data_IF_769300024142
#
_entry.id   IF_769300024142
#
_cell.length_a   1.000
_cell.length_b   1.000
_cell.length_c   1.000
_cell.angle_alpha   90.00
_cell.angle_beta   90.00
_cell.angle_gamma   90.00
#
_symmetry.space_group_name_H-M   'P 1'
#
loop_
_entity.id
_entity.type
_entity.pdbx_description
1 polymer ?
#
# COMPACT_ATOMS: atom_id res chain seq x y z
N UNK A 1 -2.75 34.28 9.88
CA UNK A 1 -2.61 33.23 9.13
C UNK A 1 -3.90 32.43 9.48
N UNK A 2 -5.08 32.57 8.66
CA UNK A 2 -5.92 31.51 8.61
C UNK A 2 -5.93 30.25 9.10
N UNK A 3 -6.34 29.45 9.52
CA UNK A 3 -6.58 27.70 9.85
C UNK A 3 -7.50 27.22 8.50
N UNK A 4 -6.92 27.17 6.90
CA UNK A 4 -7.97 26.29 6.47
C UNK A 4 -8.32 25.02 6.47
N UNK A 5 -8.42 24.52 7.92
CA UNK A 5 -8.34 22.80 8.04
C UNK A 5 -10.13 22.93 8.49
N UNK A 6 -10.62 22.22 7.32
CA UNK A 6 -11.78 21.36 7.95
C UNK A 6 -13.00 20.92 7.02
N UNK A 7 -12.35 21.64 5.86
CA UNK A 7 -13.63 20.92 5.15
C UNK A 7 -13.54 19.46 4.24
N UNK A 8 -13.51 18.38 5.24
CA UNK A 8 -13.45 16.83 4.96
C UNK A 8 -14.04 16.93 2.95
N UNK A 9 -13.47 15.71 2.41
CA UNK A 9 -13.96 16.11 1.34
C UNK A 9 -15.59 15.35 1.29
N UNK A 10 -16.29 15.89 0.23
CA UNK A 10 -17.71 15.51 0.04
C UNK A 10 -18.21 14.45 -0.72
N UNK A 11 -16.52 13.74 -1.41
CA UNK A 11 -15.93 12.66 -2.18
C UNK A 11 -16.78 11.33 -1.65
N UNK A 12 -16.13 11.31 -0.17
CA UNK A 12 -16.07 9.75 0.19
C UNK A 12 -18.01 9.45 0.90
N UNK A 13 -18.48 10.76 1.60
CA UNK A 13 -19.75 10.31 1.88
C UNK A 13 -20.84 10.03 0.60
N UNK A 14 -19.89 11.14 -0.63
CA UNK A 14 -20.95 10.37 -1.13
C UNK A 14 -20.89 9.47 -2.56
N UNK A 15 -19.47 8.70 -2.27
CA UNK A 15 -19.05 7.06 -2.67
C UNK A 15 -19.86 6.18 -2.01
N UNK A 16 -19.73 5.84 -0.21
CA UNK A 16 -20.95 5.48 -0.18
C UNK A 16 -22.49 5.47 -0.32
N UNK A 17 -23.00 6.66 -0.45
CA UNK A 17 -24.20 6.69 -1.04
C UNK A 17 -24.28 6.01 -2.47
N UNK A 18 -23.59 6.53 -3.44
CA UNK A 18 -23.00 6.23 -4.64
C UNK A 18 -23.08 4.87 -5.15
N UNK A 19 -22.10 4.35 -4.19
CA UNK A 19 -21.88 2.31 -4.58
C UNK A 19 -23.31 1.96 -4.21
N UNK A 20 -24.26 2.35 -3.28
CA UNK A 20 -25.42 1.13 -3.43
C UNK A 20 -24.83 -0.17 -2.35
N UNK A 21 -24.13 0.47 -1.61
CA UNK A 21 -23.15 -0.63 -0.64
C UNK A 21 -24.51 -1.06 0.26
N UNK A 22 -25.68 -2.33 0.12
CA UNK A 22 -26.41 -2.68 1.49
C UNK A 22 -25.30 -4.02 1.80
N UNK A 23 -25.74 -3.31 3.17
CA UNK A 23 -24.60 -4.59 4.15
C UNK A 23 -26.20 -5.61 4.54
N UNK A 24 -25.95 -6.71 3.67
CA UNK A 24 -27.04 -7.81 4.05
C UNK A 24 -26.02 -8.71 4.93
N UNK A 25 -26.88 -8.67 6.18
CA UNK A 25 -26.57 -9.91 7.33
C UNK A 25 -25.39 -9.67 8.84
N UNK A 26 -24.58 -9.20 7.92
CA UNK A 26 -23.24 -8.53 9.17
C UNK A 26 -23.31 -7.10 9.88
N UNK A 27 -23.76 -6.75 10.94
CA UNK A 27 -23.42 -5.89 11.66
C UNK A 27 -21.59 -5.57 11.93
N UNK A 28 -20.97 -4.53 11.18
CA UNK A 28 -19.86 -3.97 11.52
C UNK A 28 -19.82 -2.89 11.99
N UNK A 29 -19.26 -3.01 13.17
CA UNK A 29 -19.23 -1.19 14.02
C UNK A 29 -18.01 -0.63 14.04
N UNK A 30 -17.09 -0.98 13.37
CA UNK A 30 -15.56 -0.53 12.62
C UNK A 30 -15.50 -0.67 11.03
N UNK A 31 -15.02 -0.25 10.37
CA UNK A 31 -14.45 0.09 9.17
C UNK A 31 -12.85 0.39 8.93
N UNK A 32 -11.80 0.00 8.85
CA UNK A 32 -10.66 0.74 8.52
C UNK A 32 -10.93 0.54 7.31
N UNK A 33 -10.51 1.85 6.70
CA UNK A 33 -10.43 1.98 5.40
C UNK A 33 -9.40 2.51 4.54
N UNK A 34 -8.98 1.99 3.26
CA UNK A 34 -7.73 2.39 2.46
C UNK A 34 -8.65 2.01 1.04
N UNK A 35 -8.10 2.09 -0.10
CA UNK A 35 -6.67 2.50 -0.38
C UNK A 35 -6.38 4.01 -0.81
N UNK A 36 -7.72 4.81 -0.32
CA UNK A 36 -7.71 6.04 -1.43
C UNK A 36 -7.07 7.62 -1.21
N UNK A 37 -6.01 7.21 0.32
CA UNK A 37 -4.43 8.03 0.83
C UNK A 37 -5.22 9.40 1.96
N UNK A 38 -6.86 9.32 1.46
CA UNK A 38 -7.58 10.07 2.58
C UNK A 38 -7.38 10.07 4.08
N UNK A 39 -7.04 11.37 4.34
CA UNK A 39 -7.05 11.36 6.39
C UNK A 39 -8.41 11.56 6.64
N UNK A 40 -8.84 11.02 7.50
CA UNK A 40 -9.95 10.90 8.59
C UNK A 40 -9.82 11.35 9.80
N UNK A 41 -9.16 12.93 9.68
CA UNK A 41 -8.94 13.12 11.21
C UNK A 41 -9.96 12.87 12.84
N UNK A 42 -10.92 12.56 12.38
CA UNK A 42 -12.00 12.02 12.96
C UNK A 42 -12.95 10.27 12.48
N UNK A 43 -13.46 9.42 13.21
CA UNK A 43 -14.15 8.53 12.60
C UNK A 43 -15.33 9.02 11.95
N UNK A 44 -15.25 8.48 11.03
CA UNK A 44 -16.94 8.76 10.00
C UNK A 44 -17.97 7.72 10.50
N UNK A 45 -19.03 8.44 11.04
CA UNK A 45 -19.74 7.36 11.30
C UNK A 45 -21.60 7.19 10.18
N UNK A 46 -21.45 5.63 9.34
CA UNK A 46 -22.19 6.03 8.77
C UNK A 46 -23.89 5.88 8.62
N UNK A 47 -24.45 6.60 8.45
CA UNK A 47 -25.92 7.09 8.73
C UNK A 47 -26.48 6.02 8.63
N UNK A 48 -28.11 5.01 9.47
CA UNK A 48 -28.19 4.42 9.52
C UNK A 48 -28.44 3.11 9.91
N UNK A 49 -26.47 2.93 10.02
CA UNK A 49 -25.86 1.49 10.67
C UNK A 49 -24.96 2.11 11.75
N UNK A 50 -24.88 3.23 12.23
CA UNK A 50 -23.88 3.68 13.03
C UNK A 50 -22.29 3.09 12.79
N UNK A 51 -22.01 2.94 11.98
CA UNK A 51 -20.53 1.97 11.81
C UNK A 51 -19.84 3.16 11.40
N UNK A 52 -18.33 2.73 11.91
CA UNK A 52 -17.47 3.84 12.30
C UNK A 52 -16.34 3.75 10.89
N UNK A 53 -16.13 5.02 10.08
CA UNK A 53 -15.05 4.78 9.18
C UNK A 53 -13.73 5.28 9.72
N UNK A 54 -12.49 4.67 9.67
CA UNK A 54 -11.14 5.18 9.99
C UNK A 54 -10.29 5.10 8.51
N UNK A 55 -9.60 6.32 8.60
CA UNK A 55 -8.68 6.10 7.86
C UNK A 55 -7.29 7.11 8.03
N UNK A 56 -6.27 6.63 7.93
CA UNK A 56 -4.99 7.06 8.36
C UNK A 56 -4.05 8.04 7.56
N UNK A 57 -4.97 8.24 6.40
CA UNK A 57 -4.34 8.86 4.88
C UNK A 57 -2.98 8.05 4.60
N UNK A 58 -2.24 8.37 4.36
CA UNK A 58 -0.85 7.72 4.01
C UNK A 58 0.75 8.06 4.01
N UNK A 59 1.41 7.43 3.49
CA UNK A 59 2.69 7.10 3.85
C UNK A 59 3.39 7.12 5.35
N UNK A 60 2.62 6.75 6.25
CA UNK A 60 2.86 6.60 7.71
C UNK A 60 2.61 7.72 8.00
N UNK A 61 2.66 9.28 7.49
CA UNK A 61 2.35 10.86 7.76
C UNK A 61 1.66 10.94 9.04
N UNK A 62 0.50 9.99 9.48
CA UNK A 62 -0.37 9.66 10.27
C UNK A 62 -0.76 8.21 10.49
N UNK A 63 -0.63 8.10 12.12
CA UNK A 63 -1.04 6.74 12.58
C UNK A 63 -2.35 6.83 13.11
N UNK A 64 -3.59 6.46 13.27
CA UNK A 64 -5.10 5.73 13.84
C UNK A 64 -4.90 5.90 14.83
N UNK A 65 -5.28 6.26 15.78
CA UNK A 65 -5.64 5.64 17.09
C UNK A 65 -7.28 5.49 17.34
N UNK A 66 -7.62 4.26 17.62
CA UNK A 66 -9.15 3.95 18.10
C UNK A 66 -9.72 3.97 19.10
N UNK A 67 -10.23 4.23 20.29
CA UNK A 67 -10.87 3.59 21.59
C UNK A 67 -11.86 3.25 21.64
N UNK A 68 -12.22 1.67 21.75
CA UNK A 68 -13.27 1.25 22.07
C UNK A 68 -13.56 0.81 22.76
N UNK A 69 -15.26 0.54 23.39
CA UNK A 69 -15.61 0.51 24.73
C UNK A 69 -16.63 -0.61 24.52
N UNK A 70 -16.24 -2.16 24.02
CA UNK A 70 -17.25 -3.19 24.20
C UNK A 70 -17.85 -3.75 24.99
N UNK A 71 -19.66 -3.53 25.16
CA UNK A 71 -20.33 -4.50 25.85
C UNK A 71 -19.77 -6.49 25.70
N UNK A 72 -19.45 -6.98 26.63
CA UNK A 72 -19.21 -8.12 26.08
C UNK A 72 -20.35 -9.41 25.88
N UNK A 73 -21.55 -8.79 26.99
CA UNK A 73 -22.80 -9.66 26.93
C UNK A 73 -23.46 -9.80 25.21
N UNK A 74 -23.84 -8.32 24.86
CA UNK A 74 -23.94 -7.96 23.92
C UNK A 74 -23.80 -7.94 22.48
N UNK A 75 -22.07 -7.90 22.40
CA UNK A 75 -20.80 -7.98 21.82
C UNK A 75 -21.03 -6.98 20.60
N UNK A 76 -21.17 -5.44 21.60
CA UNK A 76 -21.33 -4.08 20.84
C UNK A 76 -20.65 -3.41 21.16
N UNK A 77 -20.01 -2.01 20.55
CA UNK A 77 -19.19 -1.21 20.43
C UNK A 77 -20.86 -0.34 21.16
N UNK A 78 -20.39 0.66 22.51
CA UNK A 78 -21.44 1.18 23.38
C UNK A 78 -20.37 2.40 23.77
N UNK A 79 -19.45 2.87 23.18
CA UNK A 79 -18.65 4.01 22.96
C UNK A 79 -17.15 3.71 22.29
N UNK A 80 -16.94 5.12 21.28
CA UNK A 80 -15.87 4.98 20.33
C UNK A 80 -15.09 6.57 20.85
N UNK A 81 -13.94 6.59 20.79
CA UNK A 81 -13.32 7.86 20.50
C UNK A 81 -12.30 7.78 19.42
N UNK A 82 -11.52 8.56 18.26
CA UNK A 82 -10.78 8.22 17.70
C UNK A 82 -10.18 9.53 16.58
N UNK A 83 -9.08 9.40 16.56
CA UNK A 83 -8.19 10.73 15.96
C UNK A 83 -7.06 9.72 15.08
N UNK A 84 -6.57 10.59 14.00
CA UNK A 84 -5.53 10.51 13.35
C UNK A 84 -4.36 11.11 14.17
N UNK A 85 -3.15 10.66 14.77
CA UNK A 85 -2.00 11.56 14.96
C UNK A 85 -1.24 11.44 14.40
N UNK A 86 -0.56 12.87 13.63
CA UNK A 86 0.37 13.11 13.00
C UNK A 86 2.08 12.65 14.03
N UNK A 87 2.58 11.87 12.31
CA UNK A 87 4.02 10.98 12.71
C UNK A 87 4.81 12.37 12.31
N UNK A 88 5.42 13.01 13.22
CA UNK A 88 6.49 13.96 13.18
C UNK A 88 7.79 13.64 13.78
N UNK A 89 8.50 13.35 12.38
CA UNK A 89 10.19 12.88 12.79
C UNK A 89 10.86 14.05 13.30
N UNK A 90 11.11 14.80 13.68
CA UNK A 90 11.38 15.56 14.82
C UNK A 90 11.00 15.46 15.88
N UNK A 91 10.19 14.82 16.32
CA UNK A 91 9.31 14.72 17.95
C UNK A 91 9.23 13.29 18.16
N UNK A 92 8.64 12.42 17.54
CA UNK A 92 8.26 10.94 17.38
C UNK A 92 9.69 10.33 17.32
N UNK A 93 9.91 9.46 18.48
CA UNK A 93 11.42 8.63 18.66
C UNK A 93 11.26 7.63 18.03
N UNK A 94 12.71 7.71 17.35
CA UNK A 94 12.65 6.45 15.98
C UNK A 94 12.93 4.89 17.18
N UNK A 95 12.20 4.04 17.08
CA UNK A 95 12.66 2.87 17.38
C UNK A 95 13.97 2.01 16.81
N UNK A 96 15.07 2.10 18.04
CA UNK A 96 16.24 1.84 17.34
C UNK A 96 16.75 0.56 17.29
N UNK A 97 16.39 -0.11 17.17
CA UNK A 97 15.86 -2.08 16.87
C UNK A 97 15.23 -1.81 15.60
N UNK A 98 14.21 -1.28 14.91
CA UNK A 98 13.95 -1.24 13.61
C UNK A 98 14.13 -0.56 12.92
N UNK A 99 14.94 0.59 12.90
CA UNK A 99 15.97 1.28 12.54
C UNK A 99 17.28 0.40 12.07
N UNK A 100 17.56 -0.51 12.99
CA UNK A 100 18.96 -1.54 12.86
C UNK A 100 18.64 -1.96 12.09
N UNK A 101 17.60 -2.77 12.06
CA UNK A 101 17.36 -3.79 11.12
C UNK A 101 17.13 -3.29 9.94
N UNK A 102 15.96 -1.66 9.44
CA UNK A 102 15.68 -1.38 8.34
C UNK A 102 17.46 -1.31 7.49
N UNK A 103 18.09 -0.61 8.00
CA UNK A 103 20.12 -0.47 7.91
C UNK A 103 20.59 -1.38 7.28
N UNK A 104 20.54 -2.43 8.25
CA UNK A 104 21.38 -3.75 7.86
C UNK A 104 20.19 -4.45 7.03
N UNK A 105 18.99 -4.33 6.40
CA UNK A 105 18.26 -5.11 5.59
C UNK A 105 18.65 -3.88 3.96
N UNK A 106 18.77 -2.58 4.03
CA UNK A 106 19.03 -1.84 2.96
C UNK A 106 20.89 -2.06 2.54
N UNK A 107 21.07 -2.61 3.40
CA UNK A 107 22.98 -2.76 2.51
C UNK A 107 22.83 -4.02 2.19
N UNK A 108 22.03 -4.77 2.96
CA UNK A 108 22.15 -6.21 2.47
C UNK A 108 21.30 -6.50 0.26
N UNK A 109 20.21 -5.63 0.23
CA UNK A 109 19.55 -5.51 -0.65
C UNK A 109 19.95 -4.90 -1.58
N UNK A 110 20.20 -3.51 -1.23
CA UNK A 110 20.34 -2.37 -2.17
C UNK A 110 21.34 -1.44 -1.68
N UNK A 111 23.03 -1.78 -1.55
CA UNK A 111 23.88 -1.16 -1.30
C UNK A 111 23.97 -0.07 -1.78
N UNK A 112 23.86 0.36 -3.25
CA UNK A 112 23.76 1.13 -3.87
C UNK A 112 22.95 2.48 -3.73
N UNK A 113 21.56 2.15 -2.76
CA UNK A 113 20.45 3.03 -2.48
C UNK A 113 21.31 4.17 -1.93
N UNK A 114 21.82 3.83 -1.28
CA UNK A 114 22.95 5.21 -0.58
C UNK A 114 23.67 6.19 -1.64
N UNK A 115 24.04 6.13 -2.88
CA UNK A 115 25.00 6.45 -3.93
C UNK A 115 24.02 7.53 -4.38
N UNK A 116 24.58 8.90 -4.01
CA UNK A 116 23.86 10.31 -5.18
C UNK A 116 24.39 9.89 -6.55
N UNK A 117 23.35 9.94 -7.24
CA UNK A 117 23.81 9.86 -8.34
C UNK A 117 23.73 11.52 -9.15
N UNK A 118 22.65 12.25 -8.62
CA UNK A 118 22.35 13.42 -9.22
C UNK A 118 22.38 14.57 -7.84
N UNK A 119 22.87 15.60 -8.32
CA UNK A 119 22.70 16.66 -7.13
C UNK A 119 21.97 17.90 -8.05
N UNK A 120 20.61 18.21 -7.35
CA UNK A 120 20.16 19.15 -7.75
C UNK A 120 19.65 20.18 -6.50
N UNK A 121 19.87 21.66 -6.87
CA UNK A 121 19.28 22.76 -5.58
C UNK A 121 17.67 22.69 -5.32
N UNK A 122 17.14 22.20 -5.79
CA UNK A 122 15.43 22.31 -6.18
C UNK A 122 14.57 21.09 -5.62
N UNK A 123 13.55 21.35 -5.42
CA UNK A 123 13.32 20.08 -4.26
C UNK A 123 11.80 20.04 -6.02
N UNK A 124 12.11 18.08 -6.74
CA UNK A 124 11.05 18.22 -7.52
C UNK A 124 9.83 17.55 -7.23
N UNK A 125 8.97 18.37 -8.21
CA UNK A 125 7.70 18.27 -7.99
C UNK A 125 6.95 16.66 -8.61
N UNK A 126 6.10 16.21 -8.23
CA UNK A 126 5.40 14.74 -9.00
C UNK A 126 5.62 14.94 -10.63
N UNK A 127 5.03 16.18 -11.13
CA UNK A 127 4.84 16.40 -12.67
C UNK A 127 6.44 16.79 -13.16
N UNK A 128 7.63 17.31 -12.54
CA UNK A 128 9.06 17.29 -13.17
C UNK A 128 9.51 15.64 -12.68
N UNK A 129 9.30 15.53 -11.70
CA UNK A 129 10.01 13.61 -11.57
C UNK A 129 9.06 12.73 -12.90
N UNK A 130 7.73 12.58 -13.21
CA UNK A 130 7.08 12.22 -14.04
C UNK A 130 7.95 12.84 -15.67
N UNK A 131 8.08 14.24 -15.78
CA UNK A 131 8.63 14.55 -16.80
C UNK A 131 10.79 14.08 -17.39
N UNK A 132 11.19 13.77 -15.77
CA UNK A 132 12.06 13.41 -16.20
C UNK A 132 12.13 11.86 -16.33
N UNK A 133 11.53 11.05 -15.92
CA UNK A 133 10.83 9.54 -16.11
C UNK A 133 10.79 9.61 -18.07
N UNK A 134 9.50 10.21 -18.20
CA UNK A 134 9.34 10.56 -19.49
C UNK A 134 10.19 10.86 -20.99
N UNK A 135 10.96 11.86 -20.23
CA UNK A 135 12.37 12.28 -21.23
C UNK A 135 13.58 10.86 -21.03
N UNK A 136 14.18 10.28 -19.93
CA UNK A 136 14.99 9.21 -20.03
C UNK A 136 13.89 7.90 -20.43
N UNK A 137 12.68 7.65 -20.75
CA UNK A 137 12.29 6.58 -21.24
C UNK A 137 12.47 6.85 -22.81
N UNK A 138 12.21 8.22 -23.36
CA UNK A 138 12.22 8.60 -24.54
C UNK A 138 13.85 8.42 -25.10
N UNK A 139 14.79 8.67 -24.25
CA UNK A 139 16.22 8.50 -24.68
C UNK A 139 16.68 6.98 -24.78
N UNK A 140 16.07 6.51 -23.64
CA UNK A 140 16.66 4.81 -23.59
C UNK A 140 16.34 3.89 -24.90
N UNK A 141 14.68 4.56 -25.28
CA UNK A 141 14.03 3.80 -25.70
C UNK A 141 14.21 4.30 -27.17
N UNK A 142 14.99 5.34 -27.92
CA UNK A 142 15.30 5.79 -29.12
C UNK A 142 14.02 6.33 -29.92
N UNK A 143 13.15 6.72 -29.19
CA UNK A 143 11.60 7.27 -29.48
C UNK A 143 11.99 8.79 -29.64
N UNK A 144 10.63 8.95 -30.64
CA UNK A 144 10.64 10.72 -30.30
C UNK A 144 9.84 11.14 -28.78
N UNK A 145 8.67 10.45 -28.76
CA UNK A 145 7.87 10.60 -27.55
C UNK A 145 8.15 9.61 -26.25
N UNK A 146 8.04 9.70 -25.40
CA UNK A 146 8.47 8.66 -24.02
C UNK A 146 6.96 9.18 -22.99
N UNK A 147 5.90 8.36 -22.23
CA UNK A 147 5.14 9.02 -21.64
C UNK A 147 5.16 7.99 -20.65
N UNK A 148 5.06 8.93 -19.32
CA UNK A 148 5.25 8.38 -17.91
C UNK A 148 3.97 8.79 -17.21
N UNK A 149 3.74 8.19 -16.33
CA UNK A 149 2.03 8.19 -15.69
C UNK A 149 3.02 8.72 -14.02
N UNK A 150 2.05 10.23 -14.11
CA UNK A 150 2.37 10.94 -12.59
C UNK A 150 1.90 10.62 -11.55
N UNK A 151 0.96 9.46 -11.21
CA UNK A 151 0.41 9.12 -9.83
C UNK A 151 0.16 7.47 -9.62
N UNK A 152 0.98 7.03 -10.78
CA UNK A 152 1.29 5.52 -9.76
C UNK A 152 2.63 4.69 -10.20
N UNK A 153 3.25 4.79 -9.27
CA UNK A 153 4.61 4.11 -9.28
C UNK A 153 6.61 4.83 -8.94
N UNK A 154 6.18 6.22 -8.90
CA UNK A 154 7.22 7.02 -8.70
C UNK A 154 6.87 7.57 -6.96
N UNK A 155 8.63 7.96 -6.49
CA UNK A 155 8.56 8.28 -4.68
C UNK A 155 7.25 9.20 -4.95
N UNK A 156 6.15 9.31 -3.99
CA UNK A 156 4.90 10.08 -3.60
C UNK A 156 5.33 11.28 -3.09
N UNK A 157 7.11 11.11 -2.76
CA UNK A 157 6.71 12.13 -1.81
C UNK A 157 7.79 13.88 -2.72
N UNK A 158 7.28 14.76 -2.65
CA UNK A 158 9.02 15.53 -3.23
C UNK A 158 9.99 15.00 -3.20
N UNK A 159 10.78 14.73 -4.31
CA UNK A 159 12.14 14.26 -4.05
C UNK A 159 12.72 15.64 -3.77
N UNK A 160 14.19 15.29 -2.57
CA UNK A 160 14.78 16.48 -2.57
C UNK A 160 16.01 16.33 -3.83
N UNK A 161 16.45 17.60 -4.45
CA UNK A 161 17.21 17.09 -5.04
C UNK A 161 18.49 16.40 -5.39
N UNK A 162 18.71 15.55 -4.77
CA UNK A 162 19.62 14.81 -4.85
C UNK A 162 18.88 13.30 -5.10
N UNK A 163 19.09 12.52 -6.34
CA UNK A 163 18.55 11.54 -6.65
C UNK A 163 19.09 10.79 -6.21
N UNK A 164 19.14 9.64 -5.89
CA UNK A 164 19.75 8.04 -5.60
C UNK A 164 19.58 6.54 -6.28
N UNK A 165 20.56 6.06 -6.43
CA UNK A 165 20.45 4.96 -7.49
C UNK A 165 19.70 3.55 -7.17
N UNK A 166 18.80 3.18 -7.63
CA UNK A 166 17.92 1.80 -7.39
C UNK A 166 18.48 0.79 -8.54
N UNK A 167 18.86 -0.04 -8.23
CA UNK A 167 18.79 -1.05 -9.36
C UNK A 167 17.36 -1.75 -9.28
N UNK A 168 16.88 -2.42 -10.71
CA UNK A 168 15.55 -3.21 -11.22
C UNK A 168 15.88 -3.87 -9.80
N UNK A 169 14.64 -4.41 -9.11
CA UNK A 169 14.68 -5.34 -8.12
C UNK A 169 14.72 -6.56 -9.19
N UNK A 170 15.59 -7.60 -8.97
CA UNK A 170 15.29 -9.12 -9.66
C UNK A 170 14.16 -9.19 -9.44
N UNK A 171 13.32 -9.54 -10.50
CA UNK A 171 11.70 -9.67 -10.69
C UNK A 171 12.31 -11.68 -9.49
N UNK A 172 11.18 -12.03 -8.64
CA UNK A 172 11.27 -13.31 -7.73
C UNK A 172 10.82 -14.05 -9.68
N UNK A 173 11.62 -14.71 -10.16
CA UNK A 173 11.29 -15.54 -11.37
C UNK A 173 10.49 -16.31 -10.52
N UNK A 174 8.69 -16.18 -10.98
CA UNK A 174 7.81 -16.70 -9.89
C UNK A 174 7.84 -18.07 -9.96
N UNK A 175 7.94 -18.93 -8.39
CA UNK A 175 7.94 -20.31 -8.26
C UNK A 175 6.90 -20.78 -9.54
N UNK A 176 7.45 -21.54 -10.46
CA UNK A 176 6.75 -22.40 -11.34
C UNK A 176 6.13 -23.66 -10.02
N UNK A 177 4.79 -23.23 -9.83
CA UNK A 177 4.26 -24.16 -9.19
C UNK A 177 4.08 -24.76 -9.90
N UNK A 178 4.62 -26.57 -9.95
CA UNK A 178 4.40 -27.20 -10.57
C UNK A 178 3.56 -28.06 -10.13
N UNK A 179 2.09 -27.69 -10.88
CA UNK A 179 0.72 -28.86 -10.70
C UNK A 179 1.42 -30.14 -10.58
N UNK A 180 1.34 -30.74 -9.63
CA UNK A 180 1.73 -32.42 -9.54
C UNK A 180 0.63 -33.32 -10.32
N UNK A 181 1.18 -33.48 -11.35
CA UNK A 181 0.06 -34.22 -12.38
C UNK A 181 0.37 -35.26 -11.55
N UNK A 182 -1.33 -35.50 -11.10
CA UNK A 182 -1.63 -36.85 -10.61
C UNK A 182 -1.22 -38.00 -11.37
N UNK A 183 -0.10 -38.84 -11.26
CA UNK A 183 -0.25 -39.91 -11.97
C UNK A 183 -1.17 -40.95 -11.73
N UNK A 184 -2.13 -41.27 -12.17
CA UNK A 184 -3.15 -42.63 -12.31
C UNK A 184 -2.00 -43.91 -12.41
N UNK A 185 -1.56 -44.75 -11.41
CA UNK A 185 -0.93 -45.82 -11.36
C UNK A 185 -2.41 -46.61 -12.06
N UNK A 186 -2.61 -46.92 -13.34
CA UNK A 186 -2.84 -47.87 -13.99
C UNK A 186 -1.91 -49.36 -13.96
N UNK A 187 -1.75 -49.64 -12.87
CA UNK A 187 -0.89 -51.27 -13.07
C UNK A 187 -2.24 -52.48 -13.61
N UNK A 188 -2.17 -52.91 -15.05
CA UNK A 188 -3.12 -53.76 -15.79
C UNK A 188 -2.18 -54.75 -15.74
N UNK A 189 -3.07 -55.99 -14.87
CA UNK A 189 -2.64 -57.08 -14.78
C UNK A 189 -2.50 -57.90 -16.40
N UNK A 190 -1.61 -58.40 -16.47
CA UNK A 190 -1.32 -59.31 -17.87
C UNK A 190 -0.93 -60.58 -17.36
N UNK A 191 -2.09 -61.24 -17.60
CA UNK A 191 -1.84 -62.71 -17.42
C UNK A 191 -0.70 -63.95 -18.35
N UNK A 192 -0.16 -64.37 -18.14
CA UNK A 192 0.07 -65.79 -18.62
C UNK A 192 -0.57 -66.10 -19.84
N UNK A 193 0.64 -66.28 -21.20
CA UNK A 193 0.02 -67.07 -21.97
C UNK A 193 1.60 -67.77 -22.14
N UNK A 194 1.27 -69.70 -22.24
CA UNK A 194 1.98 -70.63 -22.94
C UNK A 194 2.53 -70.73 -23.92
N UNK A 195 3.29 -71.36 -24.23
CA UNK A 195 3.63 -72.46 -25.74
C UNK A 195 5.22 -72.42 -25.92
N UNK A 196 6.08 -73.15 -25.68
CA UNK A 196 5.94 -74.30 -25.97
C UNK A 196 6.28 -74.51 -27.87
N UNK A 197 7.54 -74.36 -28.55
CA UNK A 197 8.45 -74.86 -29.53
C UNK A 197 9.26 -74.71 -29.54
#
# INVERSE_FOLDING_TARGET
>A
MRNVLGRGCPQFASFVKSQGVRFYGVFVDVFVSGPTHELLPTPTIVPGTGARIVQAGYYARWVGRLELTVDLETRKVIEAAGEAIPMRHDRTPVDAAMLAWVRQRESELCPEASDVLVKDSGMLTMNEVAWLGAAALRRQAKTDVGFCHAGQGHPQSDLPGTARRQRPVPRRRGSRQRHGAHGTDRRGDRGLFAGVG
#
